data_IF_845532676430
#
_entry.id   IF_845532676430
#
_cell.length_a   1.000
_cell.length_b   1.000
_cell.length_c   1.000
_cell.angle_alpha   90.00
_cell.angle_beta   90.00
_cell.angle_gamma   90.00
#
_symmetry.space_group_name_H-M   'P 1'
#
loop_
_entity.id
_entity.type
_entity.pdbx_description
1 polymer ?
#
# COMPACT_ATOMS: atom_id res chain seq x y z
N UNK A 1 -5.14 15.62 -10.30
CA UNK A 1 -5.02 14.86 -9.56
C UNK A 1 -5.02 15.12 -8.03
N UNK A 2 -5.38 14.63 -7.42
CA UNK A 2 -5.56 14.97 -5.96
C UNK A 2 -5.16 14.06 -5.19
N UNK A 3 -3.73 14.09 -3.87
CA UNK A 3 -3.13 13.41 -3.15
C UNK A 3 -3.00 13.92 -1.76
N UNK A 4 -2.78 14.05 -0.66
CA UNK A 4 -2.38 14.55 0.16
C UNK A 4 -0.34 14.33 0.32
N UNK A 5 -0.52 13.42 0.09
CA UNK A 5 1.30 12.66 -0.44
C UNK A 5 1.32 12.79 -1.60
N UNK A 6 2.76 13.39 -1.13
CA UNK A 6 3.63 13.68 -2.69
C UNK A 6 5.03 14.05 -2.91
N UNK A 7 5.79 13.25 -3.32
CA UNK A 7 7.31 13.80 -3.12
C UNK A 7 7.90 15.14 -2.68
N UNK A 8 8.61 15.13 -2.13
CA UNK A 8 9.75 13.92 -1.34
C UNK A 8 8.67 13.99 -0.20
N UNK A 9 7.86 13.71 -0.07
CA UNK A 9 7.23 13.29 1.11
C UNK A 9 6.99 11.84 1.31
N UNK A 10 7.40 10.73 2.45
CA UNK A 10 7.64 9.47 2.51
C UNK A 10 6.61 8.71 2.68
N UNK A 11 5.76 8.56 1.51
CA UNK A 11 4.59 7.96 1.53
C UNK A 11 4.43 6.80 0.82
N UNK A 12 3.65 6.21 0.48
CA UNK A 12 3.25 4.93 -0.16
C UNK A 12 2.71 5.39 -1.63
N UNK A 13 1.75 6.26 -1.13
CA UNK A 13 0.17 6.53 -2.21
C UNK A 13 1.14 7.59 -2.66
N UNK A 14 1.74 8.58 -2.30
CA UNK A 14 2.81 9.70 -2.83
C UNK A 14 3.07 8.98 -3.51
N UNK A 15 4.39 8.03 -3.65
CA UNK A 15 5.16 7.45 -4.16
C UNK A 15 4.38 6.80 -5.95
N UNK A 16 3.15 6.03 -5.24
CA UNK A 16 2.05 5.88 -6.04
C UNK A 16 1.99 7.10 -7.31
N UNK A 17 1.21 7.84 -6.76
CA UNK A 17 0.66 8.56 -7.35
C UNK A 17 1.79 9.38 -8.08
N UNK A 18 2.91 9.78 -8.04
CA UNK A 18 3.84 10.34 -8.55
C UNK A 18 4.33 9.51 -10.34
N UNK A 19 4.12 7.88 -9.75
CA UNK A 19 4.68 7.08 -11.04
C UNK A 19 3.37 7.51 -11.93
N UNK A 20 2.54 7.24 -11.36
CA UNK A 20 0.98 7.08 -12.54
C UNK A 20 1.09 9.04 -13.00
N UNK A 21 1.27 9.80 -12.46
CA UNK A 21 1.35 11.05 -13.22
C UNK A 21 2.66 11.18 -14.44
N UNK A 22 3.58 10.67 -13.80
CA UNK A 22 4.38 10.58 -14.87
C UNK A 22 4.57 9.71 -15.97
N UNK A 23 4.07 8.34 -16.02
CA UNK A 23 3.00 7.84 -16.84
C UNK A 23 1.88 8.50 -17.66
N UNK A 24 1.05 9.12 -17.11
CA UNK A 24 0.03 9.72 -17.78
C UNK A 24 0.24 10.86 -18.58
N UNK A 25 1.56 11.58 -17.68
CA UNK A 25 2.16 12.39 -18.94
C UNK A 25 3.02 12.08 -20.23
N UNK A 26 3.32 10.93 -19.77
CA UNK A 26 4.32 10.79 -20.93
C UNK A 26 3.35 10.02 -22.11
N UNK A 27 1.94 9.45 -21.53
CA UNK A 27 1.07 9.54 -22.79
C UNK A 27 0.24 10.71 -23.32
N UNK A 28 0.86 11.87 -23.01
CA UNK A 28 0.40 12.87 -23.62
C UNK A 28 -0.89 13.65 -22.92
N UNK A 29 -1.00 13.35 -21.56
CA UNK A 29 -2.12 13.72 -21.02
C UNK A 29 -1.54 14.99 -20.07
N UNK A 30 -2.51 15.85 -20.41
CA UNK A 30 -2.06 17.82 -18.97
C UNK A 30 -2.58 17.20 -17.52
N UNK A 31 -1.21 16.87 -16.79
CA UNK A 31 -1.82 16.11 -15.33
C UNK A 31 -1.49 16.97 -14.58
N UNK A 32 -2.36 18.15 -13.56
CA UNK A 32 -1.79 18.60 -12.77
C UNK A 32 -1.93 18.19 -11.62
N UNK A 33 -1.26 18.19 -10.32
CA UNK A 33 -0.97 17.83 -8.71
C UNK A 33 -1.71 18.27 -8.26
N UNK A 34 -2.24 18.50 -6.99
CA UNK A 34 -2.70 19.22 -6.12
C UNK A 34 -2.46 18.26 -4.75
N UNK A 35 -1.59 19.20 -3.84
CA UNK A 35 -0.88 17.92 -2.56
C UNK A 35 -0.95 18.75 -1.31
N UNK A 36 -0.06 18.14 -0.75
CA UNK A 36 0.39 18.89 0.59
C UNK A 36 1.53 19.71 0.36
N UNK A 37 1.42 20.81 1.59
CA UNK A 37 2.83 22.01 0.64
C UNK A 37 4.21 21.36 1.33
N UNK A 38 4.08 20.35 1.44
CA UNK A 38 5.34 19.31 1.70
C UNK A 38 5.73 18.31 0.39
N UNK A 39 5.02 18.61 -0.20
CA UNK A 39 4.74 17.87 -1.82
C UNK A 39 5.40 18.72 -2.93
N UNK A 40 5.80 18.88 -3.83
CA UNK A 40 6.43 19.41 -4.94
C UNK A 40 5.65 18.68 -6.09
N UNK A 41 4.48 19.27 -5.66
CA UNK A 41 2.88 19.12 -6.92
C UNK A 41 2.81 20.63 -7.63
N UNK A 42 1.84 20.67 -8.25
CA UNK A 42 1.53 22.38 -9.29
C UNK A 42 0.90 22.94 -7.97
N UNK A 43 -0.19 22.80 -7.32
CA UNK A 43 -1.31 23.44 -6.18
C UNK A 43 -0.27 22.83 -4.68
N UNK A 44 -0.51 23.40 -3.76
CA UNK A 44 -0.80 23.12 -2.25
C UNK A 44 -2.12 23.07 -1.52
N UNK A 45 -1.62 22.71 -0.45
CA UNK A 45 -2.95 23.40 0.47
C UNK A 45 -3.50 21.68 1.36
N UNK A 46 -3.49 20.48 0.78
CA UNK A 46 -4.63 19.48 0.88
C UNK A 46 -3.22 18.91 2.41
N UNK A 47 -4.26 18.59 3.64
CA UNK A 47 -3.70 17.69 4.15
C UNK A 47 -4.43 16.95 5.42
N UNK A 48 -3.88 16.00 5.75
CA UNK A 48 -5.13 15.09 6.84
C UNK A 48 -5.70 15.89 7.39
N UNK A 49 -4.88 17.12 8.42
CA UNK A 49 -5.57 18.18 9.21
C UNK A 49 -6.39 19.20 8.91
N UNK A 50 -6.12 19.48 7.30
CA UNK A 50 -6.85 20.70 6.89
C UNK A 50 -8.18 20.63 6.55
N UNK A 51 -9.03 21.27 7.70
CA UNK A 51 -10.32 20.86 7.09
C UNK A 51 -11.22 21.53 6.26
N UNK A 52 -10.26 22.70 5.48
CA UNK A 52 -11.38 23.78 4.06
C UNK A 52 -10.27 22.63 2.73
N UNK A 53 -10.07 21.14 2.72
CA UNK A 53 -9.17 20.27 1.82
C UNK A 53 -10.41 20.53 0.51
N UNK A 54 -11.90 20.42 0.49
CA UNK A 54 -13.26 21.07 -0.34
C UNK A 54 -12.71 22.40 -0.64
N UNK A 55 -12.75 23.38 0.07
CA UNK A 55 -12.87 24.37 -0.67
C UNK A 55 -11.66 24.76 -1.54
N UNK A 56 -10.20 24.65 -0.82
CA UNK A 56 -8.81 24.38 -1.40
C UNK A 56 -8.86 23.23 -3.31
N UNK A 57 -9.63 22.14 -3.06
CA UNK A 57 -9.74 21.71 -4.61
C UNK A 57 -10.81 22.02 -5.16
N UNK A 58 -11.97 22.68 -4.47
CA UNK A 58 -12.63 23.64 -5.45
C UNK A 58 -12.29 24.73 -6.20
N UNK A 59 -11.74 25.92 -5.91
CA UNK A 59 -10.49 26.70 -5.98
C UNK A 59 -9.51 26.36 -7.14
N UNK A 60 -9.06 25.05 -7.18
CA UNK A 60 -8.00 24.64 -8.09
C UNK A 60 -8.91 24.34 -9.42
N UNK A 61 -9.92 23.19 -8.58
CA UNK A 61 -10.50 23.52 -10.08
C UNK A 61 -11.49 24.08 -10.97
N UNK A 62 -11.78 25.31 -9.98
CA UNK A 62 -12.33 26.74 -10.76
C UNK A 62 -10.94 27.04 -11.81
N UNK A 63 -9.80 27.20 -11.25
CA UNK A 63 -8.52 27.98 -11.86
C UNK A 63 -8.21 26.57 -12.76
N UNK A 64 -8.11 25.78 -12.93
CA UNK A 64 -7.53 24.96 -14.27
C UNK A 64 -8.98 24.48 -15.19
N UNK A 65 -9.89 24.03 -14.77
CA UNK A 65 -11.50 23.64 -15.52
C UNK A 65 -10.59 22.34 -16.04
N UNK A 66 -10.27 20.88 -15.61
CA UNK A 66 -10.15 20.17 -16.11
C UNK A 66 -10.89 19.29 -16.84
N UNK A 67 -10.58 18.54 -17.28
CA UNK A 67 -11.10 17.53 -18.04
C UNK A 67 -11.97 16.83 -16.83
N UNK A 68 -11.58 15.92 -15.97
CA UNK A 68 -11.59 14.98 -15.11
C UNK A 68 -10.73 15.70 -13.56
N UNK A 69 -11.58 15.26 -12.49
CA UNK A 69 -10.72 15.64 -11.56
C UNK A 69 -10.19 13.61 -10.84
N UNK A 70 -9.25 13.38 -10.53
CA UNK A 70 -8.48 11.94 -9.85
C UNK A 70 -8.46 12.30 -8.59
N UNK A 71 -8.73 11.52 -7.96
CA UNK A 71 -8.93 11.55 -6.58
C UNK A 71 -7.87 10.09 -5.91
N UNK A 72 -6.88 9.89 -5.02
CA UNK A 72 -5.93 9.02 -4.77
C UNK A 72 -6.92 8.83 -3.06
N UNK A 73 -7.68 8.37 -3.01
CA UNK A 73 -8.51 8.17 -2.24
C UNK A 73 -8.11 7.39 -0.73
N UNK A 74 -7.49 7.45 0.09
CA UNK A 74 -7.29 6.62 1.26
C UNK A 74 -8.01 7.79 2.45
N UNK A 75 -9.47 7.38 3.04
CA UNK A 75 -9.75 8.23 4.57
C UNK A 75 -9.15 8.74 5.36
N UNK A 76 -7.87 8.46 6.16
CA UNK A 76 -6.75 8.96 6.94
C UNK A 76 -6.18 9.78 6.32
N UNK A 77 -6.04 10.19 5.37
CA UNK A 77 -5.53 10.89 4.31
C UNK A 77 -6.28 12.41 4.17
N UNK A 78 -7.14 12.15 4.10
CA UNK A 78 -8.09 13.39 4.23
C UNK A 78 -9.13 13.59 5.33
N UNK A 79 -8.48 13.36 6.63
CA UNK A 79 -9.20 13.55 8.44
C UNK A 79 -10.37 12.83 8.49
N UNK A 80 -10.07 11.64 8.15
CA UNK A 80 -11.36 10.78 8.48
C UNK A 80 -12.07 11.06 10.01
N UNK A 81 -13.45 11.15 10.35
CA UNK A 81 -13.67 11.06 11.53
C UNK A 81 -14.77 9.94 11.49
N UNK A 82 -14.36 9.07 12.06
CA UNK A 82 -15.22 7.66 12.13
C UNK A 82 -15.78 7.97 13.67
N UNK A 83 -17.01 8.25 13.34
CA UNK A 83 -18.25 8.37 14.68
C UNK A 83 -18.51 7.29 15.60
N UNK A 84 -18.28 6.62 16.46
CA UNK A 84 -19.47 5.18 16.97
C UNK A 84 -20.22 5.63 17.47
N UNK A 85 -21.03 6.77 17.69
CA UNK A 85 -22.32 7.26 18.11
C UNK A 85 -23.45 7.65 17.14
N UNK A 86 -22.90 8.53 16.36
CA UNK A 86 -23.10 9.22 15.82
C UNK A 86 -22.81 8.73 14.03
N UNK A 87 -23.02 7.77 13.68
CA UNK A 87 -22.66 7.56 12.24
C UNK A 87 -23.05 8.74 11.25
N UNK A 88 -23.66 9.62 11.11
CA UNK A 88 -24.08 10.69 9.95
C UNK A 88 -22.96 11.40 10.58
N UNK A 89 -22.50 11.41 11.74
CA UNK A 89 -20.60 12.25 11.52
C UNK A 89 -19.94 12.16 10.86
N UNK A 90 -19.72 10.80 10.66
CA UNK A 90 -18.80 10.24 10.18
C UNK A 90 -18.46 10.91 8.75
N UNK A 91 -17.00 11.35 8.34
CA UNK A 91 -16.74 12.37 7.31
C UNK A 91 -15.20 12.61 6.78
N UNK A 92 -15.24 13.11 5.77
CA UNK A 92 -14.02 13.25 5.84
C UNK A 92 -14.04 14.66 5.15
N UNK A 93 -12.64 15.60 5.09
CA UNK A 93 -12.81 16.92 4.93
C UNK A 93 -12.65 17.19 3.32
N UNK A 94 -12.29 16.11 2.49
CA UNK A 94 -13.18 16.12 0.90
C UNK A 94 -14.64 16.22 0.64
N UNK A 95 -15.68 15.93 1.57
CA UNK A 95 -16.78 15.44 1.33
C UNK A 95 -17.82 16.50 0.78
N UNK A 96 -17.51 17.09 1.08
CA UNK A 96 -18.41 18.74 0.56
C UNK A 96 -17.78 18.99 -1.40
N UNK A 97 -16.52 18.64 -1.32
CA UNK A 97 -16.29 18.70 -2.31
C UNK A 97 -16.53 17.70 -3.58
N UNK A 98 -17.32 16.39 -3.16
CA UNK A 98 -17.20 15.64 -4.26
C UNK A 98 -19.00 16.11 -4.39
N UNK A 99 -19.88 16.40 -3.31
CA UNK A 99 -21.17 17.31 -3.82
C UNK A 99 -21.44 18.32 -4.48
N UNK A 100 -20.06 19.26 -4.71
CA UNK A 100 -19.73 20.37 -5.29
C UNK A 100 -19.61 20.29 -6.60
N UNK A 101 -18.59 19.60 -6.69
CA UNK A 101 -17.57 19.52 -8.20
C UNK A 101 -18.31 18.88 -9.09
N UNK A 102 -18.52 20.30 -10.24
CA UNK A 102 -18.93 19.85 -11.39
C UNK A 102 -18.39 18.83 -12.50
N UNK A 103 -17.19 18.84 -12.26
CA UNK A 103 -16.28 18.01 -13.13
C UNK A 103 -16.35 16.74 -12.62
N UNK A 104 -16.39 15.83 -13.86
CA UNK A 104 -16.43 14.37 -13.90
C UNK A 104 -15.37 14.08 -12.91
N UNK A 105 -15.63 12.92 -11.73
CA UNK A 105 -14.58 12.76 -10.78
C UNK A 105 -14.15 11.09 -10.91
N UNK A 106 -12.83 10.91 -11.18
CA UNK A 106 -12.60 9.47 -10.73
C UNK A 106 -11.85 9.28 -9.46
N UNK A 107 -11.72 7.73 -8.80
CA UNK A 107 -11.40 8.23 -7.26
C UNK A 107 -10.69 6.17 -7.25
N UNK A 108 -9.18 6.48 -7.36
CA UNK A 108 -8.95 5.61 -6.79
C UNK A 108 -8.03 5.05 -5.09
N UNK A 109 -9.45 4.16 -4.83
CA UNK A 109 -9.51 3.65 -3.52
C UNK A 109 -7.95 2.85 -2.99
N UNK A 110 -7.46 3.16 -2.39
CA UNK A 110 -6.10 2.66 -1.43
C UNK A 110 -6.12 1.59 -0.45
N UNK A 111 -7.49 1.84 0.53
CA UNK A 111 -8.38 1.01 1.47
C UNK A 111 -9.53 0.78 1.18
N UNK A 112 -9.37 -0.84 1.54
CA UNK A 112 -11.13 -1.62 1.74
C UNK A 112 -10.74 -3.07 2.83
N UNK A 113 -11.94 -3.12 3.02
CA UNK A 113 -12.00 -4.11 3.97
C UNK A 113 -12.85 -4.86 4.39
N UNK A 114 -13.07 -6.35 4.30
CA UNK A 114 -14.22 -6.95 4.34
C UNK A 114 -14.46 -6.99 5.90
N UNK A 115 -15.42 -7.48 6.64
CA UNK A 115 -16.18 -7.66 8.19
C UNK A 115 -14.88 -8.07 9.07
N UNK A 116 -14.30 -9.12 8.53
CA UNK A 116 -13.65 -9.91 8.79
C UNK A 116 -12.21 -9.25 9.74
N UNK A 117 -11.31 -9.13 7.90
CA UNK A 117 -10.16 -8.10 7.81
C UNK A 117 -10.34 -6.76 9.05
N UNK A 118 -11.53 -6.10 8.83
CA UNK A 118 -11.90 -4.65 9.87
C UNK A 118 -11.63 -5.03 11.14
N UNK A 119 -12.47 -6.38 11.84
CA UNK A 119 -12.60 -6.50 12.98
C UNK A 119 -11.11 -7.17 13.64
N UNK A 120 -10.19 -7.79 12.55
CA UNK A 120 -9.06 -8.03 13.40
C UNK A 120 -7.91 -7.12 13.34
N UNK A 121 -8.28 -5.60 13.28
CA UNK A 121 -7.52 -4.89 13.37
C UNK A 121 -8.20 -4.26 15.07
N UNK A 122 -8.70 -5.15 15.67
CA UNK A 122 -8.69 -5.06 17.21
C UNK A 122 -7.62 -5.83 17.98
N UNK A 123 -7.07 -6.62 17.08
CA UNK A 123 -5.97 -7.24 17.72
C UNK A 123 -4.58 -6.84 17.62
N UNK A 124 -4.76 -5.25 17.14
CA UNK A 124 -3.40 -4.52 16.82
C UNK A 124 -2.87 -3.74 18.13
N UNK A 125 -3.19 -4.97 19.25
CA UNK A 125 -2.51 -3.82 20.60
C UNK A 125 -1.75 -3.95 20.56
N UNK A 126 -0.80 -2.59 20.96
CA UNK A 126 0.67 -2.49 21.63
C UNK A 126 0.40 -2.72 23.53
N UNK A 127 1.51 -3.67 23.70
CA UNK A 127 1.45 -4.21 25.19
C UNK A 127 1.83 -2.72 26.08
N UNK A 128 2.46 -1.90 25.35
CA UNK A 128 2.78 -0.77 26.74
C UNK A 128 1.87 0.57 26.57
N UNK A 129 1.62 0.40 27.99
CA UNK A 129 0.74 1.88 28.26
C UNK A 129 0.58 1.91 29.83
N UNK A 130 0.24 2.22 30.34
CA UNK A 130 0.28 2.72 31.76
C UNK A 130 -0.53 1.64 32.42
N UNK A 131 -1.26 0.83 32.33
CA UNK A 131 -2.27 -0.65 32.79
C UNK A 131 -0.91 -1.48 32.27
N UNK A 132 0.06 -1.73 31.85
CA UNK A 132 0.98 -2.81 31.23
C UNK A 132 -0.20 -4.09 30.48
N UNK A 133 0.12 -5.00 30.88
CA UNK A 133 -0.34 -6.31 30.85
C UNK A 133 -1.95 -6.55 30.76
N UNK A 134 -2.20 -6.18 32.05
CA UNK A 134 -3.59 -6.50 32.70
C UNK A 134 -4.70 -5.23 32.25
N UNK A 135 -4.02 -4.19 31.33
CA UNK A 135 -5.06 -3.23 30.41
C UNK A 135 -5.01 -4.12 28.71
N UNK A 136 -4.43 -5.20 28.52
CA UNK A 136 -4.56 -5.71 27.81
C UNK A 136 -6.05 -6.45 27.02
N UNK A 137 -6.71 -6.78 27.97
CA UNK A 137 -8.56 -7.45 27.85
C UNK A 137 -9.38 -6.01 27.72
N UNK A 138 -9.15 -4.87 28.42
CA UNK A 138 -9.97 -3.77 28.28
C UNK A 138 -9.83 -3.16 27.43
N UNK A 139 -8.35 -2.76 27.03
CA UNK A 139 -8.13 -2.42 25.28
C UNK A 139 -8.54 -2.99 24.47
N UNK A 140 -8.85 -4.60 24.23
CA UNK A 140 -9.41 -5.07 23.64
C UNK A 140 -10.21 -5.34 22.99
N UNK A 141 -11.53 -4.98 24.64
CA UNK A 141 -12.69 -5.17 24.57
C UNK A 141 -13.10 -3.59 23.69
N UNK A 142 -12.05 -2.53 24.14
CA UNK A 142 -12.91 -1.43 23.89
C UNK A 142 -12.79 -1.20 22.23
N UNK A 143 -11.59 -1.67 21.50
CA UNK A 143 -11.27 -1.30 19.81
C UNK A 143 -12.58 -2.23 19.82
N UNK A 144 -12.60 -3.73 19.73
CA UNK A 144 -13.37 -4.73 19.43
C UNK A 144 -14.79 -3.67 19.33
N UNK A 145 -15.23 -3.02 20.65
CA UNK A 145 -16.56 -2.63 20.34
C UNK A 145 -16.65 -1.40 19.54
N UNK A 146 -15.59 -0.88 19.33
CA UNK A 146 -15.30 0.87 18.36
C UNK A 146 -15.03 0.36 17.00
N UNK A 147 -14.51 -0.88 16.33
CA UNK A 147 -14.70 -1.54 15.48
C UNK A 147 -16.04 -1.98 14.67
N UNK A 148 -16.57 -2.90 15.96
CA UNK A 148 -17.72 -3.48 15.42
C UNK A 148 -18.46 -2.43 14.90
N UNK A 149 -18.42 -1.18 15.51
CA UNK A 149 -19.51 -0.08 15.67
C UNK A 149 -19.00 0.97 14.37
N UNK A 150 -18.15 0.95 13.85
CA UNK A 150 -17.25 1.21 12.93
C UNK A 150 -17.39 1.26 11.64
N UNK A 151 -17.48 -0.58 11.31
CA UNK A 151 -17.29 -1.07 10.24
C UNK A 151 -18.47 -0.31 8.85
N UNK A 152 -19.69 -0.23 9.89
CA UNK A 152 -20.57 0.03 8.31
C UNK A 152 -20.47 1.90 8.06
N UNK A 153 -19.79 2.31 9.26
CA UNK A 153 -19.54 3.44 8.85
C UNK A 153 -18.15 4.06 7.97
N UNK A 154 -17.32 3.05 8.25
CA UNK A 154 -16.51 2.89 7.17
C UNK A 154 -16.47 2.88 5.28
N UNK A 155 -17.34 1.38 5.89
CA UNK A 155 -17.36 0.81 4.43
C UNK A 155 -18.70 2.19 3.81
N UNK A 156 -20.01 2.71 4.56
CA UNK A 156 -20.08 3.91 4.13
C UNK A 156 -19.83 5.18 2.98
N UNK A 157 -18.19 5.10 3.89
CA UNK A 157 -18.02 6.32 3.46
C UNK A 157 -17.53 5.74 2.45
N UNK A 158 -16.61 4.84 2.01
CA UNK A 158 -16.21 4.60 1.02
C UNK A 158 -17.18 4.66 -0.40
N UNK A 159 -18.45 3.82 0.40
CA UNK A 159 -19.70 3.80 -0.93
C UNK A 159 -19.95 4.93 -1.00
N UNK A 160 -19.89 6.10 -0.33
CA UNK A 160 -20.52 7.47 -0.68
C UNK A 160 -19.35 8.21 -1.56
N UNK A 161 -18.22 7.83 -1.47
CA UNK A 161 -16.90 8.80 -2.47
C UNK A 161 -17.12 7.50 -3.86
N UNK A 162 -17.11 6.09 -3.75
CA UNK A 162 -18.02 5.42 -5.24
C UNK A 162 -19.20 6.30 -5.54
N UNK A 163 -20.01 5.93 -5.37
CA UNK A 163 -21.75 6.70 -5.37
C UNK A 163 -21.64 8.34 -6.22
N UNK A 164 -20.63 9.21 -5.62
CA UNK A 164 -20.40 10.28 -6.07
C UNK A 164 -19.41 10.12 -7.08
N UNK A 165 -18.70 9.50 -7.68
CA UNK A 165 -18.06 8.87 -8.36
C UNK A 165 -18.07 8.86 -9.98
N UNK A 166 -17.45 9.25 -10.82
CA UNK A 166 -18.22 8.47 -12.21
C UNK A 166 -17.63 7.04 -12.41
N UNK A 167 -16.66 6.97 -11.97
CA UNK A 167 -15.82 6.09 -11.88
C UNK A 167 -15.04 5.88 -10.45
N UNK A 168 -14.97 4.50 -10.24
CA UNK A 168 -14.27 4.16 -9.24
C UNK A 168 -12.64 2.91 -9.48
N UNK A 169 -11.44 3.07 -8.87
CA UNK A 169 -10.19 2.17 -9.25
C UNK A 169 -9.91 1.66 -7.53
N UNK A 170 -9.71 0.65 -8.20
CA UNK A 170 -9.32 -0.48 -6.72
C UNK A 170 -8.13 -1.47 -7.38
N UNK A 171 -7.34 -2.36 -6.60
CA UNK A 171 -5.80 -2.74 -6.87
C UNK A 171 -6.73 -4.46 -7.17
N UNK A 172 -7.45 -4.84 -6.86
CA UNK A 172 -7.97 -6.39 -6.90
C UNK A 172 -9.33 -6.63 -6.08
N UNK A 173 -9.86 -8.18 -6.94
CA UNK A 173 -11.26 -8.48 -6.52
C UNK A 173 -11.55 -8.28 -5.23
N UNK A 174 -10.74 -8.47 -4.34
CA UNK A 174 -10.90 -8.55 -2.78
C UNK A 174 -11.47 -6.87 -2.93
N UNK A 175 -10.41 -6.17 -3.34
CA UNK A 175 -11.06 -5.05 -2.51
C UNK A 175 -12.04 -4.34 -3.62
N UNK A 176 -12.29 -4.67 -4.80
CA UNK A 176 -13.70 -4.62 -5.71
C UNK A 176 -14.85 -5.15 -4.80
N UNK A 177 -14.94 -6.74 -3.91
CA UNK A 177 -15.81 -6.44 -3.45
C UNK A 177 -16.19 -6.05 -1.80
N UNK A 178 -15.34 -5.48 -1.34
CA UNK A 178 -15.03 -4.61 -0.06
C UNK A 178 -15.84 -3.22 -0.20
N UNK A 179 -15.46 -2.82 -1.76
CA UNK A 179 -15.61 -1.03 -2.00
C UNK A 179 -17.56 -1.34 -2.65
N UNK A 180 -17.63 -1.75 -3.98
CA UNK A 180 -18.35 -2.28 -4.60
C UNK A 180 -18.27 -2.40 -6.25
N UNK A 181 -18.93 -2.48 -6.95
CA UNK A 181 -19.51 -3.01 -8.46
C UNK A 181 -18.95 -1.34 -8.97
N UNK A 182 -19.43 -0.63 -8.71
CA UNK A 182 -18.60 0.74 -9.46
C UNK A 182 -17.06 0.95 -9.54
N UNK A 183 -16.59 -0.14 -9.47
CA UNK A 183 -14.79 0.36 -9.41
C UNK A 183 -14.47 -0.85 -10.24
N UNK A 184 -13.59 -0.04 -10.81
CA UNK A 184 -12.46 -0.89 -12.06
C UNK A 184 -11.13 -1.75 -11.39
N UNK A 185 -10.78 -2.49 -11.72
CA UNK A 185 -9.65 -3.15 -11.51
C UNK A 185 -8.45 -2.80 -11.93
N UNK A 186 -7.72 -2.37 -11.98
CA UNK A 186 -6.75 -1.34 -12.61
C UNK A 186 -5.18 -1.99 -11.21
N UNK A 187 -4.30 -2.91 -11.64
CA UNK A 187 -3.27 -3.61 -10.95
C UNK A 187 -2.45 -2.35 -10.03
N UNK A 188 -1.94 -2.38 -9.02
CA UNK A 188 -1.12 -0.98 -8.53
C UNK A 188 0.08 -1.43 -9.78
N UNK A 189 0.39 0.22 -9.89
CA UNK A 189 1.70 0.38 -10.82
C UNK A 189 3.05 -0.23 -10.50
N UNK A 190 3.67 -0.81 -11.01
CA UNK A 190 5.19 -1.32 -10.27
C UNK A 190 6.42 -1.57 -11.34
N UNK A 191 7.40 -0.86 -11.12
CA UNK A 191 8.51 -0.66 -12.22
C UNK A 191 10.25 -0.80 -11.46
N UNK A 192 10.31 -1.68 -11.98
CA UNK A 192 12.14 -1.48 -11.60
C UNK A 192 12.60 -0.27 -12.37
N UNK A 193 13.75 0.84 -11.51
CA UNK A 193 14.63 1.71 -11.49
C UNK A 193 15.08 1.58 -12.82
N UNK A 194 14.71 2.31 -14.09
CA UNK A 194 15.60 1.90 -15.38
C UNK A 194 17.41 2.00 -15.11
N UNK A 195 17.67 1.80 -14.56
CA UNK A 195 19.80 1.65 -14.41
C UNK A 195 19.88 0.21 -14.81
N UNK A 196 20.75 0.32 -15.83
CA UNK A 196 21.48 -1.08 -16.23
C UNK A 196 22.55 -1.72 -14.87
N UNK A 197 21.62 -2.58 -14.15
CA UNK A 197 21.90 -3.60 -12.85
C UNK A 197 21.99 -4.74 -14.16
N UNK A 198 23.58 -5.72 -13.95
CA UNK A 198 23.84 -6.35 -14.98
C UNK A 198 23.02 -7.85 -14.13
N UNK A 199 22.21 -7.74 -13.13
CA UNK A 199 21.44 -8.57 -12.38
C UNK A 199 22.03 -8.55 -10.75
N UNK A 200 21.71 -10.11 -10.01
CA UNK A 200 21.30 -10.43 -9.09
C UNK A 200 22.78 -9.85 -7.77
N UNK A 201 23.66 -10.34 -8.50
CA UNK A 201 25.13 -10.47 -8.01
C UNK A 201 26.01 -9.29 -8.15
N UNK A 202 25.62 -8.20 -8.76
CA UNK A 202 26.23 -6.43 -9.35
C UNK A 202 25.19 -6.17 -7.69
N UNK A 203 23.77 -6.30 -8.11
CA UNK A 203 23.20 -5.85 -7.14
C UNK A 203 23.46 -5.83 -5.17
N UNK A 204 23.98 -7.10 -5.03
CA UNK A 204 24.17 -7.83 -3.84
C UNK A 204 25.82 -7.33 -3.84
N UNK A 205 26.67 -6.74 -4.73
CA UNK A 205 27.75 -6.40 -4.30
C UNK A 205 27.46 -4.66 -4.36
N UNK A 206 26.92 -4.17 -5.08
CA UNK A 206 26.89 -2.85 -4.55
C UNK A 206 26.38 -2.27 -2.84
N UNK A 207 25.23 -3.62 -2.88
CA UNK A 207 24.33 -3.46 -1.10
C UNK A 207 25.46 -3.92 0.11
N UNK A 208 26.24 -4.82 -0.69
CA UNK A 208 27.28 -5.26 0.46
C UNK A 208 26.63 -6.74 1.34
N UNK A 209 25.62 -6.92 0.34
CA UNK A 209 24.91 -8.38 0.61
C UNK A 209 25.29 -9.88 0.05
N UNK A 210 25.37 -10.93 1.49
CA UNK A 210 26.29 -12.23 0.61
C UNK A 210 25.92 -12.51 -0.20
N UNK A 211 26.69 -13.53 -1.12
CA UNK A 211 26.95 -13.68 -2.37
C UNK A 211 26.15 -15.48 -2.67
N UNK A 212 26.86 -16.29 -1.32
CA UNK A 212 26.70 -17.87 -1.12
C UNK A 212 25.30 -18.00 -0.29
N UNK A 213 24.57 -17.07 0.18
CA UNK A 213 23.27 -16.98 0.35
C UNK A 213 21.72 -17.09 -0.31
N UNK A 214 21.07 -17.30 -0.16
CA UNK A 214 19.45 -17.04 -0.51
C UNK A 214 19.12 -15.58 0.01
N UNK A 215 18.12 -14.76 -0.18
CA UNK A 215 17.97 -13.63 0.45
C UNK A 215 16.57 -13.47 0.48
N UNK A 216 15.92 -13.42 1.61
CA UNK A 216 14.34 -13.03 1.48
C UNK A 216 14.33 -11.70 2.19
N UNK A 217 13.78 -11.03 1.67
CA UNK A 217 13.43 -9.18 1.56
C UNK A 217 11.50 -8.76 2.13
N UNK A 218 12.19 -8.74 3.74
CA UNK A 218 11.33 -7.83 4.40
C UNK A 218 11.61 -6.27 4.60
N UNK A 219 10.22 -5.34 3.93
CA UNK A 219 10.52 -3.99 3.93
C UNK A 219 9.14 -3.42 3.79
N UNK A 220 9.39 -2.39 4.72
CA UNK A 220 8.29 -1.53 4.86
C UNK A 220 8.06 -0.60 6.37
N UNK A 221 7.24 -0.14 6.40
CA UNK A 221 6.98 1.57 7.47
C UNK A 221 6.76 0.44 8.89
N UNK A 222 7.48 1.21 9.96
CA UNK A 222 7.28 0.77 11.40
C UNK A 222 6.18 0.44 11.94
N UNK A 223 5.19 -0.32 11.53
CA UNK A 223 3.95 -0.03 11.94
C UNK A 223 3.56 -1.91 12.24
N UNK A 224 2.56 -1.88 13.74
CA UNK A 224 2.16 -3.13 13.94
C UNK A 224 1.38 -3.32 12.94
N UNK A 225 0.75 -3.35 12.15
CA UNK A 225 0.18 -3.97 10.80
C UNK A 225 0.82 -4.77 9.98
N UNK A 226 2.61 -4.49 10.30
CA UNK A 226 3.44 -5.15 9.21
C UNK A 226 3.92 -6.31 9.43
N UNK A 227 3.46 -6.37 11.24
CA UNK A 227 3.62 -7.86 11.37
C UNK A 227 5.23 -8.37 11.82
N UNK A 228 5.93 -7.38 11.93
CA UNK A 228 7.67 -7.66 12.13
C UNK A 228 7.96 -8.39 13.60
N UNK A 229 6.97 -8.31 14.61
CA UNK A 229 7.13 -9.17 15.74
C UNK A 229 7.32 -10.79 14.98
N UNK A 230 6.97 -11.44 14.02
CA UNK A 230 6.97 -12.76 13.56
C UNK A 230 8.76 -13.01 13.10
N UNK A 231 9.18 -12.03 12.67
CA UNK A 231 10.74 -12.23 12.31
C UNK A 231 11.48 -12.22 13.40
N UNK A 232 11.20 -11.98 14.75
CA UNK A 232 12.31 -12.40 15.57
C UNK A 232 11.99 -13.98 16.15
N UNK A 233 11.03 -14.50 15.94
CA UNK A 233 11.04 -15.63 16.28
C UNK A 233 10.65 -17.00 15.10
N UNK A 234 11.62 -16.08 13.96
CA UNK A 234 11.19 -16.86 12.25
C UNK A 234 12.51 -18.22 12.97
N UNK A 235 12.36 -19.39 12.46
CA UNK A 235 13.58 -20.56 11.79
C UNK A 235 13.88 -19.59 10.42
N UNK A 236 14.74 -19.40 10.24
CA UNK A 236 15.30 -19.32 8.80
C UNK A 236 15.97 -20.61 8.06
N UNK A 237 15.60 -21.31 7.14
CA UNK A 237 16.42 -22.38 6.89
C UNK A 237 17.44 -22.10 6.23
N UNK A 238 18.17 -23.16 6.23
CA UNK A 238 20.01 -23.45 6.05
C UNK A 238 20.05 -22.94 4.89
N UNK A 239 21.06 -22.32 4.76
CA UNK A 239 21.41 -21.52 2.75
C UNK A 239 20.79 -20.05 3.12
N UNK A 240 19.39 -19.72 3.65
CA UNK A 240 18.78 -18.81 3.77
C UNK A 240 19.57 -17.66 4.38
N UNK A 241 19.19 -16.19 4.39
CA UNK A 241 19.43 -14.87 5.17
C UNK A 241 17.89 -14.58 5.32
N UNK A 242 17.40 -13.63 6.17
CA UNK A 242 16.67 -12.45 6.13
C UNK A 242 16.97 -11.38 5.76
N UNK A 243 16.57 -10.49 5.11
CA UNK A 243 17.13 -8.84 4.55
C UNK A 243 16.05 -8.05 5.60
N UNK A 244 16.41 -7.13 6.40
CA UNK A 244 15.07 -6.29 6.59
C UNK A 244 15.76 -4.70 6.16
N UNK A 245 14.51 -4.06 6.00
CA UNK A 245 14.65 -2.52 6.02
C UNK A 245 13.40 -2.21 6.15
N UNK A 246 13.09 -1.51 7.36
CA UNK A 246 11.85 -0.63 8.12
C UNK A 246 12.48 0.86 8.20
N UNK A 247 11.34 1.76 7.53
CA UNK A 247 11.04 3.13 7.67
C UNK A 247 10.02 3.57 8.44
N UNK A 248 10.05 4.96 8.89
CA UNK A 248 8.86 5.68 9.63
C UNK A 248 8.20 6.65 8.28
N UNK A 249 7.02 6.09 8.34
CA UNK A 249 6.22 6.98 7.62
C UNK A 249 6.18 8.40 7.53
N UNK A 250 5.76 9.55 6.90
CA UNK A 250 5.52 10.71 6.72
C UNK A 250 4.63 11.02 7.66
N UNK A 251 3.32 10.64 7.76
CA UNK A 251 2.44 10.41 8.85
C UNK A 251 2.15 9.74 10.49
N UNK A 252 3.51 8.72 10.16
CA UNK A 252 3.29 7.93 11.52
C UNK A 252 3.96 8.31 12.36
N UNK A 253 3.15 8.82 13.27
CA UNK A 253 3.27 8.78 14.99
C UNK A 253 3.89 7.88 15.79
N UNK A 254 3.69 6.74 15.04
CA UNK A 254 4.35 5.30 15.67
C UNK A 254 5.88 4.92 16.30
N UNK A 255 6.23 5.13 16.78
CA UNK A 255 7.32 4.77 17.55
C UNK A 255 7.38 2.96 17.62
N UNK A 256 7.70 2.19 16.44
CA UNK A 256 7.80 0.99 16.82
C UNK A 256 9.43 0.22 17.05
N UNK A 257 9.66 0.05 18.17
CA UNK A 257 10.98 -0.70 18.56
C UNK A 257 11.20 -1.91 17.66
N UNK A 258 12.57 -1.79 16.74
CA UNK A 258 13.32 -2.54 16.23
C UNK A 258 14.11 -3.32 16.74
N UNK A 259 14.80 -2.74 17.49
CA UNK A 259 16.05 -3.25 18.19
C UNK A 259 16.06 -4.48 18.47
N UNK A 260 14.60 -5.41 18.74
CA UNK A 260 14.33 -6.74 19.12
C UNK A 260 15.18 -7.84 17.58
N UNK A 261 14.77 -7.33 16.61
CA UNK A 261 14.95 -7.68 15.17
C UNK A 261 16.91 -8.18 15.03
N UNK A 262 17.59 -7.27 15.73
CA UNK A 262 18.94 -7.57 15.16
C UNK A 262 19.76 -8.47 16.52
N UNK A 263 19.07 -8.44 17.49
CA UNK A 263 19.66 -9.05 18.87
C UNK A 263 20.09 -10.41 19.08
N UNK A 264 19.83 -11.35 18.01
CA UNK A 264 19.98 -12.98 18.30
C UNK A 264 19.97 -14.02 17.34
N UNK A 265 20.05 -13.14 15.99
CA UNK A 265 20.43 -14.58 14.93
C UNK A 265 21.19 -13.45 13.79
N UNK A 266 22.38 -14.38 13.19
CA UNK A 266 23.04 -14.66 12.55
C UNK A 266 22.73 -14.43 10.99
N UNK A 267 21.20 -14.97 11.16
CA UNK A 267 20.61 -15.31 9.87
C UNK A 267 19.88 -13.63 9.52
N UNK A 268 19.68 -12.87 10.24
CA UNK A 268 19.11 -11.14 9.77
C UNK A 268 19.97 -10.72 9.57
N UNK A 269 19.75 -9.87 8.76
CA UNK A 269 20.49 -8.31 8.43
C UNK A 269 20.13 -7.50 8.21
N UNK A 270 19.89 -6.36 9.43
CA UNK A 270 18.96 -5.42 9.21
C UNK A 270 19.86 -4.08 8.83
N UNK A 271 19.45 -3.57 7.58
CA UNK A 271 19.87 -2.48 6.82
C UNK A 271 20.45 -1.33 7.65
N UNK A 272 18.90 -0.91 8.52
CA UNK A 272 18.96 0.16 9.55
C UNK A 272 18.89 1.38 8.71
N UNK A 273 18.24 1.38 7.43
CA UNK A 273 18.13 2.32 6.11
C UNK A 273 16.85 3.20 6.61
N UNK A 274 16.88 4.30 6.51
CA UNK A 274 15.38 4.67 6.40
C UNK A 274 14.13 4.65 5.58
N UNK A 275 13.84 5.32 4.89
CA UNK A 275 12.84 5.23 3.58
C UNK A 275 14.10 5.36 2.35
N UNK A 276 13.81 4.47 1.69
CA UNK A 276 15.12 4.20 0.34
C UNK A 276 14.32 4.97 -0.65
N UNK A 277 14.98 5.21 -1.41
CA UNK A 277 15.24 6.30 -3.26
C UNK A 277 14.78 5.32 -3.70
N UNK A 278 14.10 5.12 -4.50
CA UNK A 278 13.79 4.27 -5.66
C UNK A 278 14.99 4.02 -6.36
N UNK A 279 16.28 4.09 -6.92
CA UNK A 279 17.16 3.58 -6.76
C UNK A 279 17.81 1.96 -5.94
N UNK A 280 17.66 2.78 -5.04
CA UNK A 280 18.22 1.98 -3.90
C UNK A 280 17.16 0.76 -3.34
N UNK A 281 16.05 1.13 -3.52
CA UNK A 281 14.82 0.22 -3.29
C UNK A 281 14.07 -0.69 -4.54
N UNK A 282 14.94 -0.72 -5.66
CA UNK A 282 14.80 -1.09 -6.59
C UNK A 282 16.10 -2.03 -6.53
N UNK A 283 17.29 -1.84 -6.40
CA UNK A 283 18.41 -2.78 -6.06
C UNK A 283 18.01 -3.48 -5.08
N UNK A 284 17.79 -3.09 -3.77
CA UNK A 284 17.45 -3.97 -2.89
C UNK A 284 16.44 -4.99 -3.50
N UNK A 285 15.73 -5.04 -4.11
CA UNK A 285 14.75 -6.20 -4.68
C UNK A 285 15.38 -6.95 -5.79
N UNK A 286 16.15 -6.74 -5.89
CA UNK A 286 16.88 -7.17 -7.14
C UNK A 286 17.71 -8.08 -6.65
N UNK A 287 18.83 -7.69 -5.40
CA UNK A 287 19.49 -8.92 -4.59
C UNK A 287 18.62 -9.93 -4.28
N UNK A 288 17.53 -9.78 -4.02
CA UNK A 288 16.36 -10.86 -3.19
C UNK A 288 16.04 -11.66 -3.81
N UNK A 289 15.69 -13.02 -3.25
CA UNK A 289 15.38 -14.41 -4.29
C UNK A 289 13.59 -14.59 -3.40
N UNK A 290 13.10 -14.34 -2.84
CA UNK A 290 11.81 -13.53 -2.09
C UNK A 290 11.52 -12.77 -1.36
N UNK A 291 10.30 -12.39 -1.51
CA UNK A 291 9.91 -11.11 -0.21
C UNK A 291 8.82 -11.34 0.57
N UNK A 292 9.36 -11.65 1.93
CA UNK A 292 8.29 -11.71 3.16
C UNK A 292 7.29 -10.62 3.39
N UNK A 293 5.82 -11.06 3.42
CA UNK A 293 5.11 -10.43 4.07
C UNK A 293 4.47 -10.81 5.51
N UNK A 294 4.50 -10.43 6.26
CA UNK A 294 4.41 -11.42 7.51
C UNK A 294 3.02 -10.25 8.35
N UNK A 295 2.47 -9.40 7.75
CA UNK A 295 1.29 -8.53 7.56
C UNK A 295 0.27 -8.92 8.68
N UNK A 296 -0.18 -8.35 9.28
CA UNK A 296 -1.33 -8.10 10.18
C UNK A 296 -2.66 -8.20 9.84
N UNK A 297 -2.95 -7.32 8.88
CA UNK A 297 -3.71 -6.86 8.30
C UNK A 297 -3.47 -6.24 6.97
N UNK A 298 -3.70 -6.07 5.62
CA UNK A 298 -3.64 -5.29 4.45
C UNK A 298 -5.14 -5.44 4.01
N UNK A 299 -5.23 -4.01 2.80
CA UNK A 299 -6.11 -4.35 1.88
C UNK A 299 -5.29 -4.20 0.33
N UNK A 300 -4.23 -4.05 0.29
CA UNK A 300 -3.56 -3.59 -0.88
C UNK A 300 -1.88 -3.51 -0.42
N UNK A 301 -0.58 -3.70 -1.38
CA UNK A 301 0.57 -3.94 -0.91
C UNK A 301 1.19 -3.69 -2.42
N UNK A 302 1.61 -2.24 -2.25
CA UNK A 302 2.71 -1.68 -2.44
C UNK A 302 4.32 -2.86 -2.83
N UNK A 303 4.26 -3.02 -1.91
CA UNK A 303 5.61 -4.02 -1.94
C UNK A 303 5.60 -5.32 -2.40
N UNK A 304 4.50 -5.90 -2.31
CA UNK A 304 4.05 -6.92 -2.80
C UNK A 304 4.34 -6.79 -4.44
N UNK A 305 3.32 -5.75 -4.90
CA UNK A 305 3.42 -5.68 -6.43
C UNK A 305 4.99 -5.08 -7.02
N UNK A 306 5.50 -4.59 -5.83
CA UNK A 306 7.14 -3.98 -6.47
C UNK A 306 8.01 -4.96 -6.68
N UNK A 307 7.60 -6.24 -5.60
CA UNK A 307 8.37 -7.50 -5.50
C UNK A 307 8.05 -8.36 -6.95
N UNK A 308 7.04 -8.47 -7.04
CA UNK A 308 6.48 -9.12 -8.30
C UNK A 308 6.52 -7.99 -10.24
N UNK A 309 6.99 -6.87 -9.66
CA UNK A 309 7.38 -6.32 -11.04
C UNK A 309 9.01 -6.68 -11.10
N UNK A 310 9.60 -7.00 -10.05
CA UNK A 310 11.34 -7.46 -9.84
C UNK A 310 11.29 -8.64 -10.60
N UNK A 311 10.62 -9.67 -10.81
CA UNK A 311 10.75 -10.90 -11.18
C UNK A 311 10.44 -11.77 -9.38
N UNK A 312 10.35 -11.41 -8.52
CA UNK A 312 10.30 -12.17 -7.25
C UNK A 312 8.87 -12.67 -6.46
N UNK A 313 8.59 -13.67 -6.25
CA UNK A 313 7.30 -14.44 -5.57
C UNK A 313 7.53 -14.03 -4.24
N UNK A 314 6.48 -13.96 -3.70
CA UNK A 314 6.07 -13.82 -1.88
C UNK A 314 5.83 -14.26 -1.45
N UNK A 315 6.13 -14.71 -0.03
CA UNK A 315 5.50 -15.54 1.17
C UNK A 315 4.77 -14.50 2.14
N UNK A 316 3.53 -14.79 2.11
CA UNK A 316 2.71 -13.81 2.64
C UNK A 316 1.76 -14.23 3.73
N UNK A 317 1.12 -13.68 4.25
CA UNK A 317 0.67 -13.83 6.02
C UNK A 317 -1.25 -14.43 4.78
N UNK A 318 -1.57 -15.00 5.60
CA UNK A 318 -2.89 -15.97 4.93
C UNK A 318 -3.77 -15.04 5.35
N UNK A 319 -3.73 -13.85 4.32
CA UNK A 319 -4.81 -12.93 4.42
C UNK A 319 -5.91 -12.61 3.14
N UNK A 320 -7.04 -12.44 3.14
CA UNK A 320 -8.03 -12.54 1.85
C UNK A 320 -7.09 -11.46 0.45
N UNK A 321 -6.54 -10.44 0.53
CA UNK A 321 -5.66 -9.77 -0.72
C UNK A 321 -4.90 -10.37 -1.02
N UNK A 322 -3.57 -11.44 -0.39
CA UNK A 322 -2.67 -12.00 -0.42
C UNK A 322 -2.95 -13.42 -1.86
N UNK A 323 -3.98 -13.84 -1.17
CA UNK A 323 -4.28 -15.23 -1.16
C UNK A 323 -5.04 -15.16 -2.82
N UNK A 324 -5.82 -13.83 -3.04
CA UNK A 324 -6.18 -13.50 -4.52
C UNK A 324 -4.49 -13.56 -5.57
N UNK A 325 -3.66 -12.90 -5.33
CA UNK A 325 -2.40 -13.53 -6.19
C UNK A 325 -1.26 -15.14 -6.08
N UNK A 326 -1.67 -15.29 -4.55
CA UNK A 326 -1.13 -16.76 -4.37
C UNK A 326 -1.98 -17.47 -5.34
N UNK A 327 -3.26 -17.57 -5.32
CA UNK A 327 -3.92 -18.47 -6.88
C UNK A 327 -3.53 -18.44 -8.14
N UNK A 328 -2.96 -17.21 -8.21
CA UNK A 328 -2.11 -16.82 -9.62
C UNK A 328 -0.46 -17.43 -9.82
N UNK A 329 -0.41 -18.18 -8.92
CA UNK A 329 1.05 -19.06 -8.78
C UNK A 329 1.90 -17.82 -8.61
N UNK A 330 1.84 -16.44 -7.88
CA UNK A 330 2.70 -15.60 -7.56
C UNK A 330 3.10 -15.61 -6.09
N UNK A 331 3.31 -16.34 -5.91
CA UNK A 331 3.68 -16.70 -4.25
C UNK A 331 2.51 -17.89 -3.60
N UNK A 332 2.56 -17.68 -2.06
CA UNK A 332 2.24 -18.61 -1.18
C UNK A 332 1.68 -17.89 -0.40
N UNK A 333 0.77 -18.00 0.45
CA UNK A 333 -0.15 -17.62 1.54
C UNK A 333 0.23 -18.72 2.73
N UNK A 334 0.51 -18.28 3.53
CA UNK A 334 0.77 -19.22 4.88
C UNK A 334 0.01 -18.46 5.96
N UNK A 335 -0.26 -19.51 7.20
CA UNK A 335 -0.38 -19.13 8.55
C UNK A 335 0.23 -18.42 9.18
N UNK A 336 -0.05 -17.51 9.54
CA UNK A 336 1.14 -15.81 10.29
C UNK A 336 1.48 -16.75 11.61
N UNK A 337 2.61 -17.90 11.57
CA UNK A 337 3.41 -18.13 12.72
C UNK A 337 4.64 -18.37 12.18
N UNK A 338 5.76 -18.90 13.05
CA UNK A 338 7.80 -19.00 12.61
C UNK A 338 7.32 -19.99 11.65
N UNK A 339 6.67 -21.28 11.90
CA UNK A 339 7.07 -22.44 11.43
C UNK A 339 6.49 -22.26 10.27
N UNK A 340 5.51 -21.85 9.68
CA UNK A 340 4.97 -21.60 8.65
C UNK A 340 5.17 -21.13 7.50
N UNK A 341 6.30 -19.93 7.81
CA UNK A 341 7.12 -18.81 6.99
C UNK A 341 7.79 -19.81 6.74
N UNK A 342 8.62 -20.45 7.71
CA UNK A 342 10.02 -21.03 7.36
C UNK A 342 9.39 -22.42 6.48
N UNK A 343 8.51 -22.94 6.50
CA UNK A 343 8.04 -24.13 5.56
C UNK A 343 7.82 -23.59 4.28
N UNK A 344 7.66 -21.93 4.11
CA UNK A 344 7.04 -20.80 2.81
C UNK A 344 7.91 -20.71 2.28
N UNK A 345 9.16 -20.78 3.11
CA UNK A 345 10.60 -20.52 2.21
C UNK A 345 10.76 -21.17 1.69
N UNK A 346 11.42 -22.91 2.14
CA UNK A 346 11.22 -23.83 1.88
C UNK A 346 10.80 -24.44 0.25
N UNK A 347 9.44 -24.11 0.38
CA UNK A 347 8.12 -24.21 -0.87
C UNK A 347 8.56 -23.37 -1.69
N UNK A 348 8.58 -22.10 -1.66
CA UNK A 348 8.90 -21.24 -2.60
C UNK A 348 10.86 -21.65 -3.59
N UNK A 349 11.51 -22.02 -2.45
CA UNK A 349 12.87 -22.37 -2.67
C UNK A 349 12.68 -24.13 -4.10
N UNK A 350 11.68 -25.08 -3.52
CA UNK A 350 11.32 -26.30 -4.22
C UNK A 350 11.08 -25.85 -5.61
N UNK A 351 9.87 -24.68 -5.41
CA UNK A 351 9.14 -24.89 -6.72
C UNK A 351 9.64 -23.59 -7.28
N UNK A 352 10.76 -23.05 -7.48
CA UNK A 352 11.02 -21.45 -7.64
C UNK A 352 10.57 -21.16 -8.99
N UNK A 353 10.63 -22.04 -10.24
CA UNK A 353 10.87 -21.95 -11.52
C UNK A 353 9.81 -21.90 -11.95
N UNK A 354 8.65 -22.43 -11.18
CA UNK A 354 6.89 -22.23 -10.96
C UNK A 354 6.60 -21.17 -10.51
N UNK A 355 6.96 -20.52 -9.98
CA UNK A 355 6.48 -18.96 -8.88
C UNK A 355 7.32 -18.07 -10.14
N UNK A 356 8.60 -18.07 -10.84
CA UNK A 356 9.31 -17.40 -11.35
C UNK A 356 8.31 -17.12 -12.64
N UNK A 357 7.86 -17.74 -13.40
CA UNK A 357 7.85 -18.65 -14.70
C UNK A 357 6.14 -17.00 -14.53
N UNK A 358 5.45 -17.75 -13.55
CA UNK A 358 3.72 -16.40 -13.54
C UNK A 358 4.19 -15.54 -12.98
N UNK A 359 5.56 -15.28 -12.20
CA UNK A 359 5.73 -13.69 -12.07
C UNK A 359 5.88 -13.02 -12.96
N UNK A 360 6.86 -13.69 -14.15
CA UNK A 360 7.35 -12.65 -15.52
C UNK A 360 6.54 -13.07 -16.51
N UNK A 361 5.43 -13.63 -16.74
CA UNK A 361 3.71 -12.91 -17.17
C UNK A 361 3.14 -12.32 -16.23
N UNK A 362 3.33 -12.43 -15.28
CA UNK A 362 2.16 -11.32 -14.81
C UNK A 362 3.00 -9.68 -14.83
N UNK A 363 4.27 -9.44 -14.20
CA UNK A 363 4.71 -8.27 -13.95
C UNK A 363 4.50 -7.51 -15.15
N UNK A 364 4.31 -7.53 -16.64
CA UNK A 364 3.75 -6.97 -18.11
C UNK A 364 2.71 -5.79 -17.50
N UNK A 365 2.08 -6.53 -16.76
CA UNK A 365 0.62 -5.47 -16.10
C UNK A 365 0.95 -5.00 -15.24
N UNK A 366 1.84 -5.13 -14.83
CA UNK A 366 2.33 -3.84 -13.33
C UNK A 366 3.13 -2.31 -14.18
N UNK A 367 3.18 -2.81 -15.60
CA UNK A 367 4.25 -1.56 -15.95
C UNK A 367 3.93 -0.19 -16.14
N UNK A 368 4.02 0.95 -15.71
CA UNK A 368 3.25 1.90 -15.40
C UNK A 368 2.72 2.61 -16.64
N UNK A 369 3.33 2.22 -18.00
CA UNK A 369 3.00 2.75 -19.69
C UNK A 369 1.51 1.57 -19.34
N UNK A 370 1.39 0.25 -19.07
CA UNK A 370 0.24 -0.30 -19.06
C UNK A 370 -0.74 0.32 -18.05
N UNK A 371 -0.32 0.37 -16.88
CA UNK A 371 -1.76 1.17 -15.92
C UNK A 371 -2.05 2.51 -16.44
N UNK A 372 -1.14 3.09 -16.64
CA UNK A 372 -1.41 4.19 -17.55
C UNK A 372 -2.15 4.32 -18.63
N UNK A 373 -2.00 3.33 -19.36
CA UNK A 373 -2.83 3.40 -20.40
C UNK A 373 -4.56 2.87 -20.13
N UNK A 374 -4.99 2.01 -19.24
CA UNK A 374 -6.04 1.65 -18.75
C UNK A 374 -6.79 2.42 -17.68
N UNK A 375 -6.06 3.66 -17.17
CA UNK A 375 -6.41 4.93 -16.28
C UNK A 375 -6.90 5.80 -17.32
N UNK A 376 -6.31 5.82 -18.53
CA UNK A 376 -6.67 6.49 -20.08
C UNK A 376 -7.92 6.75 -20.54
N UNK A 377 -7.73 4.90 -20.67
CA UNK A 377 -9.52 3.88 -21.03
C UNK A 377 -10.77 4.52 -19.90
N UNK A 378 -10.41 4.45 -18.18
CA UNK A 378 -11.46 5.08 -17.95
C UNK A 378 -11.47 6.00 -18.11
N UNK A 379 -10.44 7.02 -18.04
CA UNK A 379 -11.06 8.64 -18.12
C UNK A 379 -11.94 8.62 -20.05
N UNK A 380 -11.30 8.21 -21.01
CA UNK A 380 -11.81 8.46 -22.39
C UNK A 380 -13.40 7.55 -21.76
N UNK A 381 -13.58 6.93 -20.79
CA UNK A 381 -15.36 6.25 -21.01
C UNK A 381 -15.91 7.49 -20.24
N UNK A 382 -15.77 8.15 -19.92
CA UNK A 382 -16.15 9.42 -19.23
C UNK A 382 -16.44 10.44 -20.03
N UNK A 383 -18.34 10.68 -20.09
CA UNK A 383 -19.16 11.50 -21.49
C UNK A 383 -18.48 12.96 -20.64
N UNK A 384 -18.60 13.86 -21.31
CA UNK A 384 -18.70 15.16 -21.16
C UNK A 384 -20.15 15.36 -20.82
N UNK A 385 -20.22 16.00 -19.75
CA UNK A 385 -21.93 16.56 -19.59
C UNK A 385 -21.76 17.71 -20.89
N UNK A 386 -22.85 17.10 -21.73
CA UNK A 386 -23.13 18.11 -22.93
C UNK A 386 -23.40 19.24 -22.46
N UNK A 387 -22.90 20.40 -22.59
CA UNK A 387 -22.56 21.91 -22.57
C UNK A 387 -24.17 22.48 -22.69
#
# INVERSE_FOLDING_TARGET
>A
MASTEYPPMKGGIGRYTYNLVKALRNLGLDVYVACNEAGKGDFSGLSPTNKQNSEVLLKIVEEINPDIVHIQFEPGMYGSILDPINRRNSRTYIDSFYFKCKTPIVTTFHSGYNFGEWMSQSFLIKKAGRLGIFGVPLRFAVKFFSHLLTYNTFKNLNKQKLDQSHSGVVFSNYMLKSIGEGCRIIYHGAEPYSQTISGKKEARSILSLPQDSKLALAIGFRTVSKGWDLLKKMNIPHGWKVVVNSSAGHYSTEKYDMNFITSRSNNIIDLQRDFLEERDFSLLLYACDATLLPYRITSSSGVMFDALSHGIPFIASDLAFFKEFAELGLGITVKRNRTAFSDGIKEIERNYSYYSQNVDKFKEKLKWNFVASEYRSVYSSIKKPRS
#
